data_IF_115563880044
#
_entry.id   IF_115563880044
#
_cell.length_a   1.000
_cell.length_b   1.000
_cell.length_c   1.000
_cell.angle_alpha   90.00
_cell.angle_beta   90.00
_cell.angle_gamma   90.00
#
_symmetry.space_group_name_H-M   'P 1'
#
loop_
_entity.id
_entity.type
_entity.pdbx_description
1 polymer ?
#
# COMPACT_ATOMS: atom_id res chain seq x y z
N UNK A 1 4.25 -14.19 9.53
CA UNK A 1 4.70 -12.90 8.44
C UNK A 1 3.95 -12.39 7.67
N UNK A 2 2.87 -13.24 7.31
CA UNK A 2 2.26 -13.01 6.10
C UNK A 2 0.84 -11.90 5.84
N UNK A 3 0.69 -11.37 7.25
CA UNK A 3 -0.26 -10.06 7.01
C UNK A 3 0.14 -8.72 7.79
N UNK A 4 1.35 -8.85 7.97
CA UNK A 4 1.85 -7.41 7.85
C UNK A 4 2.05 -6.55 7.00
N UNK A 5 1.89 -5.28 6.97
CA UNK A 5 2.37 -4.21 5.69
C UNK A 5 3.56 -3.95 5.79
N UNK A 6 4.03 -3.78 5.04
CA UNK A 6 5.39 -3.38 4.10
C UNK A 6 5.54 -1.90 3.67
N UNK A 7 4.65 -1.25 3.54
CA UNK A 7 4.70 -0.61 2.30
C UNK A 7 4.60 -0.92 1.23
N UNK A 8 4.62 -0.23 -0.18
CA UNK A 8 4.00 -0.34 -1.30
C UNK A 8 3.55 -1.47 -2.14
N UNK A 9 2.09 -1.62 -0.87
CA UNK A 9 1.49 -2.77 -1.12
C UNK A 9 1.55 -3.98 -1.08
N UNK A 10 2.56 -4.49 -0.45
CA UNK A 10 3.38 -5.45 0.09
C UNK A 10 2.71 -5.73 1.32
N UNK A 11 1.85 -6.75 1.33
CA UNK A 11 1.64 -7.87 2.27
C UNK A 11 1.98 -8.99 2.41
N UNK A 12 3.17 -8.75 3.78
CA UNK A 12 3.45 -10.08 4.12
C UNK A 12 5.17 -10.15 3.64
N UNK A 13 6.21 -10.98 4.16
CA UNK A 13 7.31 -10.88 4.28
C UNK A 13 7.86 -11.16 2.65
N UNK A 14 7.46 -11.99 2.07
CA UNK A 14 7.41 -12.37 0.43
C UNK A 14 7.18 -11.69 -0.15
N UNK A 15 5.81 -11.24 0.12
CA UNK A 15 5.75 -10.05 -1.10
C UNK A 15 6.25 -8.91 -1.03
N UNK A 16 7.01 -8.68 0.24
CA UNK A 16 7.94 -7.46 0.42
C UNK A 16 9.18 -7.75 -0.17
N UNK A 17 9.61 -8.90 0.12
CA UNK A 17 11.09 -9.51 -0.64
C UNK A 17 10.95 -9.10 -2.10
N UNK A 18 9.85 -9.92 -2.71
CA UNK A 18 9.47 -9.48 -3.89
C UNK A 18 9.69 -8.26 -4.66
N UNK A 19 8.93 -7.66 -4.11
CA UNK A 19 8.29 -6.07 -3.99
C UNK A 19 9.84 -5.11 -4.34
N UNK A 20 10.55 -5.33 -3.10
CA UNK A 20 11.81 -4.20 -2.80
C UNK A 20 12.81 -4.83 -3.71
N UNK A 21 13.00 -5.99 -3.58
CA UNK A 21 14.46 -7.00 -3.66
C UNK A 21 14.29 -8.07 -4.92
N UNK A 22 13.31 -8.06 -5.58
CA UNK A 22 13.09 -9.17 -6.64
C UNK A 22 13.55 -10.66 -6.16
N UNK A 23 13.24 -10.91 -4.93
CA UNK A 23 13.75 -12.22 -4.04
C UNK A 23 13.22 -12.81 -3.44
N UNK A 24 13.01 -13.98 -2.93
CA UNK A 24 12.14 -14.59 -2.38
C UNK A 24 12.93 -14.23 -0.79
N UNK A 25 12.32 -14.29 -0.24
CA UNK A 25 12.02 -13.71 1.40
C UNK A 25 13.17 -14.78 2.24
N UNK A 26 13.60 -16.38 1.72
CA UNK A 26 14.65 -17.03 2.18
C UNK A 26 16.09 -16.79 1.71
N UNK A 27 15.88 -16.18 0.49
CA UNK A 27 16.97 -15.43 -0.46
C UNK A 27 17.68 -14.31 0.23
N UNK A 28 17.02 -13.39 1.12
CA UNK A 28 17.33 -12.24 1.72
C UNK A 28 18.92 -12.16 2.59
N UNK A 29 19.60 -11.19 2.33
CA UNK A 29 20.93 -10.91 3.35
C UNK A 29 20.43 -10.16 4.11
N UNK A 30 21.53 -10.00 5.33
CA UNK A 30 21.01 -9.64 6.59
C UNK A 30 20.80 -7.87 6.43
N UNK A 31 21.01 -7.39 5.65
CA UNK A 31 21.02 -5.80 5.62
C UNK A 31 19.46 -5.47 5.10
N UNK A 32 18.96 -6.50 4.36
CA UNK A 32 17.51 -6.66 3.24
C UNK A 32 16.50 -6.90 4.09
N UNK A 33 17.00 -8.29 4.78
CA UNK A 33 16.05 -8.72 6.17
C UNK A 33 15.97 -7.49 7.31
N UNK A 34 17.15 -6.47 7.39
CA UNK A 34 17.12 -5.57 8.51
C UNK A 34 16.10 -4.94 8.20
N UNK A 35 16.32 -4.14 7.17
CA UNK A 35 15.14 -3.24 6.16
C UNK A 35 13.91 -3.94 6.07
N UNK A 36 13.56 -5.09 5.82
CA UNK A 36 12.56 -4.93 5.79
C UNK A 36 11.51 -5.17 7.56
N UNK A 37 12.37 -5.44 8.05
CA UNK A 37 11.97 -5.61 9.38
C UNK A 37 12.18 -3.99 10.10
N UNK A 38 12.72 -3.12 9.98
CA UNK A 38 12.12 -1.79 10.19
C UNK A 38 11.35 -1.49 9.75
N UNK A 39 11.08 -1.40 8.10
CA UNK A 39 10.25 -1.01 7.44
C UNK A 39 8.31 -1.19 7.72
N UNK A 40 7.99 -1.81 8.92
CA UNK A 40 6.67 -2.60 9.48
C UNK A 40 6.59 -1.34 10.41
N UNK A 41 7.67 -0.71 11.19
CA UNK A 41 7.29 0.00 12.29
C UNK A 41 6.65 1.43 11.67
N UNK A 42 6.70 1.85 10.83
CA UNK A 42 5.89 2.94 9.81
C UNK A 42 6.58 2.83 8.32
N UNK A 43 5.17 1.77 7.80
CA UNK A 43 5.83 1.90 6.38
C UNK A 43 5.80 2.72 5.29
N UNK A 44 4.65 3.60 5.35
CA UNK A 44 5.40 5.00 4.88
C UNK A 44 6.33 5.56 5.07
N UNK A 45 7.10 6.16 6.09
CA UNK A 45 7.98 6.69 6.58
C UNK A 45 9.31 6.11 6.36
N UNK A 46 9.05 5.00 6.36
CA UNK A 46 10.89 4.30 6.29
C UNK A 46 10.70 3.44 4.74
N UNK A 47 9.83 4.13 3.96
CA UNK A 47 9.90 3.45 2.35
C UNK A 47 11.08 3.38 1.55
N UNK A 48 11.98 2.62 1.69
CA UNK A 48 13.09 3.40 0.85
C UNK A 48 12.82 3.73 -0.65
N UNK A 49 11.92 3.50 -1.41
CA UNK A 49 11.55 3.96 -2.35
C UNK A 49 11.44 5.19 -2.58
N UNK A 50 10.13 6.15 -1.37
CA UNK A 50 10.28 7.34 -1.20
C UNK A 50 11.79 8.11 -0.23
N UNK A 51 12.39 7.41 0.85
CA UNK A 51 12.90 8.19 1.11
C UNK A 51 14.40 6.76 1.74
N UNK A 52 15.40 7.05 1.10
CA UNK A 52 16.55 5.83 1.66
C UNK A 52 17.63 5.96 2.70
N UNK A 53 17.57 7.78 3.21
CA UNK A 53 18.31 7.75 4.22
C UNK A 53 17.75 7.17 5.37
N UNK A 54 16.16 7.73 5.01
CA UNK A 54 15.28 7.42 6.76
C UNK A 54 15.75 5.85 6.43
N UNK A 55 14.98 5.30 5.53
CA UNK A 55 14.97 4.11 5.41
C UNK A 55 16.39 3.22 6.14
N UNK A 56 17.57 3.84 5.66
CA UNK A 56 18.94 3.57 6.30
C UNK A 56 19.34 3.40 7.31
N UNK A 57 18.72 4.90 8.34
CA UNK A 57 19.32 4.91 9.78
C UNK A 57 17.92 3.70 10.48
N UNK A 58 17.02 3.59 10.27
CA UNK A 58 15.75 2.76 10.38
C UNK A 58 16.66 1.20 10.06
N UNK A 59 16.71 0.71 8.99
CA UNK A 59 17.66 -0.44 9.07
C UNK A 59 18.65 -0.58 10.12
N UNK A 60 19.83 0.40 10.10
CA UNK A 60 20.68 0.41 11.42
C UNK A 60 20.67 -0.27 12.41
N UNK A 61 19.12 1.11 12.50
CA UNK A 61 18.67 0.47 14.40
C UNK A 61 18.30 -0.81 14.42
N UNK A 62 17.55 -0.96 13.65
CA UNK A 62 17.69 -3.19 13.25
C UNK A 62 18.45 -3.73 13.54
N UNK A 63 19.59 -3.41 13.02
CA UNK A 63 21.13 -4.20 12.52
C UNK A 63 21.82 -4.04 14.46
N UNK A 64 21.68 -2.90 14.44
CA UNK A 64 22.06 -2.76 15.86
C UNK A 64 21.10 -3.65 17.10
N UNK A 65 20.20 -4.12 17.15
CA UNK A 65 18.84 -4.56 17.85
C UNK A 65 19.76 -6.06 17.55
N UNK A 66 19.26 -6.02 16.33
CA UNK A 66 19.79 -7.78 15.88
C UNK A 66 21.27 -8.29 16.83
N UNK A 67 21.93 -7.52 16.70
CA UNK A 67 23.51 -7.74 17.57
C UNK A 67 23.12 -7.80 18.80
N UNK A 68 22.96 -6.79 19.61
CA UNK A 68 22.54 -6.63 20.43
C UNK A 68 21.58 -7.83 21.56
N UNK A 69 20.14 -8.52 20.63
CA UNK A 69 19.58 -9.81 20.69
C UNK A 69 20.69 -10.91 20.97
N UNK A 70 21.87 -10.76 20.09
CA UNK A 70 22.71 -12.00 19.35
C UNK A 70 22.47 -13.05 18.07
N UNK A 71 21.31 -12.19 17.74
CA UNK A 71 20.85 -13.34 16.24
C UNK A 71 21.93 -12.70 15.14
N UNK A 72 22.49 -11.92 15.49
CA UNK A 72 24.19 -11.68 14.62
C UNK A 72 25.09 -11.54 15.58
N UNK A 73 26.20 -11.35 15.05
CA UNK A 73 27.22 -10.92 15.19
C UNK A 73 27.61 -9.52 15.16
N UNK A 74 28.58 -8.83 16.15
CA UNK A 74 28.66 -7.15 15.95
C UNK A 74 29.61 -6.55 14.83
N UNK A 75 30.20 -7.61 14.36
CA UNK A 75 31.25 -7.51 13.22
C UNK A 75 29.96 -7.06 12.17
N UNK A 76 29.24 -8.48 12.03
CA UNK A 76 27.78 -8.93 11.03
C UNK A 76 27.11 -7.63 10.91
N UNK A 77 26.90 -7.20 11.95
CA UNK A 77 25.92 -5.79 12.00
C UNK A 77 26.56 -4.33 11.28
N UNK A 78 27.83 -4.45 11.88
CA UNK A 78 28.76 -3.24 11.13
C UNK A 78 28.78 -3.46 9.78
N UNK A 79 29.28 -4.58 9.43
CA UNK A 79 29.79 -4.74 7.80
C UNK A 79 28.48 -4.38 6.88
N UNK A 80 27.05 -5.14 7.56
CA UNK A 80 25.75 -4.63 7.14
C UNK A 80 25.46 -3.39 6.83
N UNK A 81 25.92 -2.57 7.87
CA UNK A 81 25.26 -1.67 8.10
C UNK A 81 26.48 -0.11 6.96
N UNK A 82 27.56 -0.80 6.63
CA UNK A 82 28.33 -0.15 5.55
C UNK A 82 27.66 -0.57 4.16
N UNK A 83 26.72 -1.13 3.81
CA UNK A 83 26.41 -1.70 2.73
C UNK A 83 25.31 -0.79 2.30
N UNK A 84 25.16 -0.26 1.29
CA UNK A 84 23.86 1.07 0.78
C UNK A 84 23.05 -0.12 0.02
N UNK A 85 22.01 0.27 0.69
CA UNK A 85 20.44 0.27 0.51
C UNK A 85 19.94 0.08 -1.05
N UNK A 86 20.24 -0.94 -1.62
CA UNK A 86 20.02 -1.57 -3.46
C UNK A 86 19.02 -2.23 -3.44
N UNK A 87 17.99 -1.28 -4.03
CA UNK A 87 16.47 -1.91 -4.31
C UNK A 87 16.63 -2.58 -6.01
N UNK A 88 15.73 -3.34 -5.70
CA UNK A 88 15.25 -4.14 -7.35
C UNK A 88 13.89 -4.05 -7.03
N UNK A 89 13.34 -2.90 -7.49
CA UNK A 89 11.66 -2.14 -7.27
C UNK A 89 10.92 -3.30 -8.21
N UNK A 90 9.74 -3.94 -8.05
CA UNK A 90 9.01 -4.84 -9.20
C UNK A 90 7.94 -4.57 -9.53
N UNK A 91 6.84 -4.06 -10.29
CA UNK A 91 5.68 -3.85 -10.33
C UNK A 91 4.74 -4.78 -9.87
N UNK A 92 3.92 -3.82 -8.72
CA UNK A 92 2.80 -5.22 -8.19
C UNK A 92 1.65 -5.48 -9.41
N UNK A 93 1.74 -7.23 -9.47
CA UNK A 93 1.13 -8.29 -9.86
C UNK A 93 -0.17 -8.43 -9.22
N UNK A 94 -0.47 -7.82 -8.49
CA UNK A 94 -1.80 -7.79 -7.33
C UNK A 94 -2.54 -6.62 -6.45
N UNK A 95 -3.85 -6.90 -6.21
CA UNK A 95 -3.99 -5.54 -5.60
C UNK A 95 -4.67 -5.00 -6.33
N UNK A 96 -5.09 -3.76 -6.01
CA UNK A 96 -5.75 -2.95 -6.21
C UNK A 96 -5.02 -1.95 -7.23
N UNK A 97 -3.74 -2.00 -7.29
CA UNK A 97 -2.85 -1.09 -8.36
C UNK A 97 -2.63 -1.74 -9.43
N UNK A 98 -3.09 -2.91 -9.72
CA UNK A 98 -4.00 -4.09 -10.72
C UNK A 98 -5.37 -3.55 -11.34
N UNK A 99 -6.08 -2.87 -10.43
CA UNK A 99 -7.24 -2.78 -11.02
C UNK A 99 -7.18 -1.83 -12.36
N UNK A 100 -8.09 -2.37 -13.41
CA UNK A 100 -8.13 -1.63 -14.63
C UNK A 100 -9.08 -0.31 -14.73
N UNK A 101 -9.03 0.44 -16.01
CA UNK A 101 -10.17 1.37 -15.93
C UNK A 101 -10.28 2.46 -14.87
N UNK A 102 -9.08 2.62 -14.05
CA UNK A 102 -9.07 3.48 -13.24
C UNK A 102 -9.43 3.17 -11.54
N UNK A 103 -10.33 1.98 -11.68
CA UNK A 103 -11.00 1.75 -10.36
C UNK A 103 -10.19 1.09 -9.03
N UNK A 104 -8.99 1.70 -8.88
CA UNK A 104 -8.16 1.55 -7.92
C UNK A 104 -8.33 2.03 -6.93
N UNK A 105 -8.93 3.33 -6.99
CA UNK A 105 -9.49 3.70 -5.28
C UNK A 105 -10.84 2.93 -4.91
N UNK A 106 -11.77 2.84 -5.92
CA UNK A 106 -13.14 1.55 -5.57
C UNK A 106 -12.78 0.20 -5.06
N UNK A 107 -11.79 -0.04 -5.67
CA UNK A 107 -11.06 -1.60 -5.00
C UNK A 107 -10.90 -1.19 -3.53
N UNK A 108 -10.29 -0.12 -3.18
CA UNK A 108 -9.16 0.29 -2.16
C UNK A 108 -10.16 0.45 -1.50
N UNK A 109 -11.71 1.29 -1.14
CA UNK A 109 -12.37 1.34 -1.04
C UNK A 109 -13.19 -0.01 -0.21
N UNK A 110 -13.97 -0.86 -0.83
CA UNK A 110 -14.39 -2.55 -1.41
C UNK A 110 -13.61 -3.16 0.06
N UNK A 111 -12.11 -3.08 0.04
CA UNK A 111 -11.15 -3.45 0.60
C UNK A 111 -11.05 -3.13 2.06
N UNK A 112 -11.09 -1.70 2.51
CA UNK A 112 -11.53 -1.22 3.73
C UNK A 112 -12.63 -1.33 4.08
N UNK A 113 -13.94 -1.57 3.26
CA UNK A 113 -15.23 -1.75 3.98
C UNK A 113 -15.01 -2.93 4.86
N UNK A 114 -14.64 -4.25 3.94
CA UNK A 114 -14.25 -5.55 4.26
C UNK A 114 -13.87 -5.61 5.39
N UNK A 115 -12.71 -5.12 5.70
CA UNK A 115 -11.77 -4.79 6.88
C UNK A 115 -12.10 -3.55 8.06
N UNK A 116 -13.19 -3.02 7.54
CA UNK A 116 -14.00 -2.54 8.89
C UNK A 116 -15.29 -2.54 9.23
N UNK A 117 -15.75 -3.66 8.15
CA UNK A 117 -17.62 -3.68 8.39
C UNK A 117 -17.77 -4.87 9.32
N UNK A 118 -18.02 -5.17 10.76
CA UNK A 118 -18.20 -5.91 11.39
C UNK A 118 -18.70 -7.75 10.87
N UNK A 119 -19.84 -7.36 9.58
CA UNK A 119 -20.58 -7.84 8.72
C UNK A 119 -20.03 -9.17 8.15
N UNK A 120 -18.11 -8.64 8.10
CA UNK A 120 -17.09 -9.48 7.69
C UNK A 120 -16.20 -10.26 8.46
N UNK A 121 -16.84 -10.24 9.85
CA UNK A 121 -15.53 -10.91 10.94
C UNK A 121 -16.17 -9.73 12.63
N UNK A 122 -16.13 -10.57 13.42
CA UNK A 122 -16.35 -9.64 14.88
C UNK A 122 -15.53 -8.83 15.13
N UNK A 123 -13.42 -9.22 14.61
CA UNK A 123 -12.26 -8.70 15.04
C UNK A 123 -12.16 -8.49 13.59
N UNK A 124 -11.00 -7.46 14.18
CA UNK A 124 -10.13 -6.90 12.95
C UNK A 124 -9.24 -7.88 12.33
N UNK A 125 -8.87 -9.02 13.36
CA UNK A 125 -8.02 -10.31 12.98
C UNK A 125 -8.93 -11.05 12.27
N UNK A 126 -10.39 -11.56 12.14
CA UNK A 126 -11.24 -12.13 11.85
C UNK A 126 -11.28 -11.51 10.01
N UNK A 127 -11.31 -10.51 10.41
CA UNK A 127 -11.65 -10.09 8.48
C UNK A 127 -10.50 -9.71 7.99
N UNK A 128 -9.32 -9.52 8.53
CA UNK A 128 -7.97 -9.29 7.92
C UNK A 128 -7.54 -11.16 7.30
N UNK A 129 -8.17 -11.91 8.28
CA UNK A 129 -7.89 -13.68 7.48
C UNK A 129 -9.01 -13.46 6.61
N UNK A 130 -10.16 -13.38 6.51
CA UNK A 130 -11.12 -13.57 5.56
C UNK A 130 -10.47 -12.70 4.61
N UNK A 131 -10.06 -11.73 4.56
CA UNK A 131 -9.30 -11.05 2.98
C UNK A 131 -8.15 -11.90 2.83
N UNK A 132 -7.23 -12.22 3.37
CA UNK A 132 -5.58 -12.23 3.20
C UNK A 132 -6.20 -14.46 2.86
N UNK A 133 -6.97 -14.71 3.52
CA UNK A 133 -6.56 -16.43 3.28
C UNK A 133 -7.40 -16.51 1.37
N UNK A 134 -8.33 -15.62 1.24
CA UNK A 134 -8.32 -15.19 -0.92
C UNK A 134 -9.48 -16.28 -0.53
N UNK A 135 -10.42 -16.90 -1.77
CA UNK A 135 -11.76 -17.72 -2.02
C UNK A 135 -12.84 -16.72 -2.34
N UNK A 136 -12.93 -15.45 -1.27
CA UNK A 136 -14.00 -14.30 -1.77
C UNK A 136 -14.29 -13.84 -3.59
N UNK A 137 -15.01 -14.23 -3.78
CA UNK A 137 -15.75 -13.28 -4.72
C UNK A 137 -16.30 -12.50 -4.40
N UNK A 138 -15.73 -10.99 -4.56
CA UNK A 138 -16.50 -10.11 -4.35
C UNK A 138 -17.25 -9.34 -5.26
N UNK A 139 -18.34 -9.05 -5.27
CA UNK A 139 -19.25 -8.38 -6.08
C UNK A 139 -19.68 -6.89 -5.72
N UNK A 140 -19.54 -6.15 -6.57
CA UNK A 140 -19.72 -4.44 -5.98
C UNK A 140 -20.98 -3.73 -6.58
N UNK A 141 -20.48 -2.61 -6.06
CA UNK A 141 -21.73 -1.77 -6.85
C UNK A 141 -21.13 -0.74 -7.96
N UNK A 142 -19.82 -1.17 -8.27
CA UNK A 142 -19.21 -0.42 -9.48
C UNK A 142 -19.90 -0.49 -10.72
N UNK A 143 -20.46 0.39 -11.39
CA UNK A 143 -20.37 1.01 -12.83
C UNK A 143 -19.60 1.19 -14.09
N UNK A 144 -18.79 0.37 -14.41
CA UNK A 144 -18.06 1.03 -15.44
C UNK A 144 -18.45 2.28 -16.42
N UNK A 145 -19.44 2.60 -16.56
CA UNK A 145 -19.37 3.80 -17.17
C UNK A 145 -19.36 4.96 -16.59
N UNK A 146 -19.76 4.36 -15.40
CA UNK A 146 -20.06 5.77 -14.20
C UNK A 146 -18.24 6.33 -13.59
N UNK A 147 -18.14 4.78 -13.62
CA UNK A 147 -16.29 4.96 -13.63
C UNK A 147 -14.95 5.64 -14.56
N UNK A 148 -15.50 5.60 -15.63
CA UNK A 148 -15.17 6.29 -16.74
C UNK A 148 -15.28 7.79 -16.81
N UNK A 149 -17.12 7.94 -16.75
CA UNK A 149 -16.91 9.18 -16.94
C UNK A 149 -16.68 10.18 -15.30
N UNK A 150 -16.43 9.35 -14.66
CA UNK A 150 -15.87 10.17 -13.25
C UNK A 150 -14.63 10.46 -13.31
N UNK A 151 -13.80 9.69 -14.15
CA UNK A 151 -12.23 9.89 -14.13
C UNK A 151 -12.13 10.85 -15.23
N UNK A 152 -12.85 10.77 -16.10
CA UNK A 152 -12.84 12.04 -17.07
C UNK A 152 -13.20 13.25 -16.72
N UNK A 153 -14.30 13.46 -15.92
CA UNK A 153 -14.77 14.60 -15.20
C UNK A 153 -13.72 15.03 -14.13
N UNK A 154 -13.05 14.29 -13.53
CA UNK A 154 -11.88 14.54 -12.29
C UNK A 154 -10.50 15.14 -13.13
N UNK A 155 -10.17 14.52 -14.16
CA UNK A 155 -9.01 14.97 -14.96
C UNK A 155 -9.41 16.03 -16.08
N UNK A 156 -10.91 16.45 -16.27
CA UNK A 156 -11.31 17.21 -17.31
C UNK A 156 -10.50 18.83 -17.22
N UNK A 157 -10.38 19.16 -15.91
CA UNK A 157 -9.51 21.19 -15.73
C UNK A 157 -8.93 20.42 -14.37
N UNK A 158 -8.31 19.59 -14.25
CA UNK A 158 -7.45 19.10 -12.64
C UNK A 158 -6.28 17.99 -13.32
N UNK A 159 -5.53 18.37 -13.19
CA UNK A 159 -4.13 17.83 -14.19
C UNK A 159 -3.56 17.03 -13.17
N UNK A 160 -3.07 15.52 -13.43
CA UNK A 160 -2.36 14.57 -12.18
C UNK A 160 -1.16 15.39 -11.31
N UNK A 161 -0.58 16.36 -11.80
CA UNK A 161 0.52 17.37 -11.28
C UNK A 161 0.23 18.73 -11.00
N UNK A 162 -1.07 19.02 -10.85
CA UNK A 162 -1.34 20.36 -10.12
C UNK A 162 -1.13 20.17 -8.88
N UNK A 163 -1.06 21.72 -8.16
CA UNK A 163 -1.12 21.79 -6.29
C UNK A 163 -2.04 21.28 -6.06
N UNK A 164 -3.64 21.50 -6.86
CA UNK A 164 -4.98 21.05 -6.32
C UNK A 164 -5.29 19.37 -6.48
N UNK A 165 -6.06 18.43 -6.18
CA UNK A 165 -6.76 17.32 -6.58
C UNK A 165 -8.25 17.28 -6.54
N UNK A 166 -8.68 17.21 -7.74
CA UNK A 166 -9.86 16.57 -7.64
C UNK A 166 -9.88 15.50 -7.26
N UNK A 167 -11.97 15.41 -6.50
CA UNK A 167 -12.18 13.63 -6.81
C UNK A 167 -13.95 13.45 -6.91
N UNK A 168 -14.02 12.77 -7.37
CA UNK A 168 -15.55 12.73 -7.79
C UNK A 168 -16.14 11.08 -7.86
N UNK A 169 -17.34 11.30 -7.31
CA UNK A 169 -17.99 10.20 -6.41
C UNK A 169 -19.52 9.92 -7.01
N UNK A 170 -19.93 9.10 -7.63
CA UNK A 170 -21.25 9.34 -7.91
C UNK A 170 -22.10 8.18 -6.74
N UNK A 171 -23.43 8.53 -6.43
CA UNK A 171 -23.86 7.95 -5.99
C UNK A 171 -25.04 7.31 -6.25
N UNK A 172 -26.35 6.14 -6.61
CA UNK A 172 -27.40 5.89 -7.29
C UNK A 172 -28.25 6.59 -5.86
N UNK A 173 -29.39 7.69 -6.11
CA UNK A 173 -29.78 8.16 -5.16
C UNK A 173 -31.66 7.50 -4.84
N UNK A 174 -31.99 7.04 -3.45
CA UNK A 174 -32.39 6.43 -2.71
C UNK A 174 -32.09 4.67 -1.74
N UNK A 175 -30.79 4.25 -2.84
CA UNK A 175 -30.35 3.07 -2.16
C UNK A 175 -29.10 3.67 -1.65
N UNK A 176 -28.37 4.61 -2.14
CA UNK A 176 -27.23 4.89 -1.23
C UNK A 176 -26.37 4.63 -2.15
N UNK A 177 -25.93 3.16 -3.15
CA UNK A 177 -24.74 2.88 -3.74
C UNK A 177 -23.93 3.57 -4.20
N UNK A 178 -22.59 3.27 -4.19
CA UNK A 178 -21.52 4.22 -4.35
C UNK A 178 -21.61 3.52 -5.90
N UNK A 179 -21.37 3.93 -7.14
CA UNK A 179 -21.51 3.59 -8.13
C UNK A 179 -19.83 3.96 -9.24
N UNK A 180 -18.88 4.79 -9.00
CA UNK A 180 -18.22 5.23 -9.01
C UNK A 180 -17.35 5.96 -8.05
N UNK A 181 -15.88 5.66 -8.08
CA UNK A 181 -14.94 6.89 -7.25
C UNK A 181 -13.75 7.29 -7.99
N UNK A 182 -13.42 7.81 -8.87
CA UNK A 182 -12.52 8.60 -9.49
C UNK A 182 -12.01 10.00 -8.99
N UNK A 183 -10.24 10.38 -9.08
CA UNK A 183 -10.05 11.49 -8.57
C UNK A 183 -8.63 11.68 -9.52
N UNK A 184 -8.32 12.92 -9.90
CA UNK A 184 -7.29 13.11 -10.82
C UNK A 184 -5.65 12.80 -10.27
N UNK A 185 -5.61 12.60 -9.13
CA UNK A 185 -4.41 11.75 -9.45
C UNK A 185 -4.52 10.09 -9.18
N UNK A 186 -3.71 9.50 -10.16
CA UNK A 186 -4.17 8.14 -10.39
C UNK A 186 -3.49 7.31 -9.18
N UNK A 187 -4.15 6.39 -8.86
CA UNK A 187 -3.88 5.04 -7.77
C UNK A 187 -2.34 4.23 -8.21
N UNK A 188 -1.91 4.56 -7.36
CA UNK A 188 -0.31 3.76 -7.26
C UNK A 188 0.55 4.41 -6.30
N UNK A 189 1.56 4.00 -6.62
CA UNK A 189 2.85 4.30 -5.68
C UNK A 189 3.79 5.31 -5.94
N UNK A 190 4.05 5.40 -7.14
CA UNK A 190 4.63 6.06 -7.86
C UNK A 190 4.77 7.88 -7.94
N UNK A 191 5.37 8.10 -6.68
CA UNK A 191 5.70 9.85 -6.63
C UNK A 191 5.95 10.36 -8.37
N UNK A 192 6.57 9.74 -8.86
CA UNK A 192 7.33 10.36 -10.02
C UNK A 192 5.94 10.33 -11.17
N UNK A 193 5.39 10.07 -11.06
CA UNK A 193 3.94 9.85 -11.97
C UNK A 193 3.13 10.36 -11.68
N UNK A 194 3.16 11.19 -9.92
CA UNK A 194 2.26 11.72 -9.52
C UNK A 194 1.13 10.53 -8.80
N UNK A 195 1.29 9.88 -8.89
CA UNK A 195 0.55 8.06 -8.23
C UNK A 195 0.49 8.46 -6.80
N UNK A 196 -0.78 8.11 -6.36
CA UNK A 196 -1.20 8.32 -4.89
C UNK A 196 -2.26 6.58 -4.87
N UNK A 197 -1.77 6.20 -3.49
CA UNK A 197 -2.83 5.02 -2.59
C UNK A 197 -4.20 6.05 -1.97
N UNK A 198 -3.65 7.37 -1.03
CA UNK A 198 -4.83 8.17 -0.27
C UNK A 198 -6.23 8.70 -1.32
N UNK A 199 -6.92 7.63 -1.05
CA UNK A 199 -8.17 8.16 -1.36
C UNK A 199 -8.91 9.28 -1.11
N UNK A 200 -9.16 10.22 -1.93
CA UNK A 200 -9.79 11.58 -1.74
C UNK A 200 -11.01 11.64 -1.56
N UNK A 201 -12.12 10.81 -1.22
CA UNK A 201 -13.12 10.73 -1.27
C UNK A 201 -13.74 10.22 0.13
N UNK A 202 -12.92 9.60 1.03
CA UNK A 202 -13.15 8.92 2.32
C UNK A 202 -12.40 9.67 3.47
N UNK A 203 -12.67 9.29 4.33
CA UNK A 203 -12.72 9.29 5.58
C UNK A 203 -11.07 8.93 6.00
N UNK A 204 -10.61 9.52 6.85
CA UNK A 204 -9.28 8.75 7.63
C UNK A 204 -8.83 7.60 7.86
N UNK A 205 -10.16 7.02 8.55
CA UNK A 205 -10.74 5.58 9.00
C UNK A 205 -10.64 4.70 7.75
N UNK A 206 -11.28 5.46 6.35
CA UNK A 206 -11.24 4.78 5.44
C UNK A 206 -10.18 4.47 4.18
N UNK A 207 -8.85 5.09 5.17
CA UNK A 207 -7.73 4.80 4.26
C UNK A 207 -7.65 6.62 3.11
N UNK A 208 -8.55 7.65 3.82
CA UNK A 208 -8.52 8.88 3.40
C UNK A 208 -7.56 9.85 4.07
N UNK A 209 -7.80 11.22 3.73
CA UNK A 209 -7.06 12.42 4.25
C UNK A 209 -8.01 12.64 5.35
N UNK A 210 -7.45 13.53 6.57
CA UNK A 210 -8.06 13.89 7.83
C UNK A 210 -8.98 14.87 6.99
N UNK A 211 -9.51 15.82 6.03
CA UNK A 211 -10.31 16.28 5.22
C UNK A 211 -11.28 15.61 4.42
N UNK A 212 -11.54 14.41 4.68
CA UNK A 212 -12.52 13.42 4.15
C UNK A 212 -13.17 12.89 4.63
#
# INVERSE_FOLDING_TARGET
LNITFFGQQAYGVEAASQRYFSKHAKDLKVEEAALLAGIVQSPTRYDPVNDTEEATKRRNTVLTRMAATRAITQAEADKAMETPVKLKVREPKRGCITAVSGSGFFCDYVRQTILSDPAFGKTEQERSKLWNLGGLTVKTTLDPRAQQAANEAATARVNKDDKFAASVVQVEPGSGKILSMGQSRPYGLNQKKNETVLNLAVSNKMGGSTYG
#
